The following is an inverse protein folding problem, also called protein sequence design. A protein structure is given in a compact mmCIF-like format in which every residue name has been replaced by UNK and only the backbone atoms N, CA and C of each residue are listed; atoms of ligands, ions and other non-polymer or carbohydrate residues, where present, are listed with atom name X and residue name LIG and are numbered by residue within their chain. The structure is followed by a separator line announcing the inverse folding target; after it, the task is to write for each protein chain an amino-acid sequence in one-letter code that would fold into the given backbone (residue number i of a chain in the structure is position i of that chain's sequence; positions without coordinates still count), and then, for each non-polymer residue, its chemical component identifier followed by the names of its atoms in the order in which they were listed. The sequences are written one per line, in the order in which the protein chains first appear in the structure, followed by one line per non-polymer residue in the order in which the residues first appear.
data_IF_499623718348
#
_entry.id   IF_499623718348
#
_cell.length_a   1.000
_cell.length_b   1.000
_cell.length_c   1.000
_cell.angle_alpha   90.00
_cell.angle_beta   90.00
_cell.angle_gamma   90.00
#
_symmetry.space_group_name_H-M   'P 1'
#
loop_
_entity.id
_entity.type
_entity.pdbx_description
1 polymer ?
#
# COMPACT_ATOMS: atom_id res chain seq x y z
N UNK A 1 -10.00 -35.49 -17.22
CA UNK A 1 -9.39 -34.27 -16.81
C UNK A 1 -8.98 -32.93 -17.22
N UNK A 2 -10.26 -32.20 -16.76
CA UNK A 2 -10.21 -30.67 -16.99
C UNK A 2 -9.19 -30.12 -16.41
N UNK A 3 -8.14 -29.29 -17.22
CA UNK A 3 -7.48 -28.31 -16.85
C UNK A 3 -8.35 -27.80 -16.07
N UNK A 4 -8.38 -26.97 -14.75
CA UNK A 4 -8.47 -25.61 -14.34
C UNK A 4 -7.35 -24.73 -14.42
N UNK A 5 -7.75 -24.08 -15.79
CA UNK A 5 -7.21 -22.92 -16.07
C UNK A 5 -6.80 -22.31 -14.63
N UNK A 6 -5.53 -22.36 -14.31
CA UNK A 6 -5.52 -21.06 -13.35
C UNK A 6 -5.37 -19.67 -13.30
N UNK A 7 -6.68 -19.36 -12.80
CA UNK A 7 -6.86 -18.12 -13.13
C UNK A 7 -5.48 -17.36 -12.97
N UNK A 8 -4.98 -16.20 -13.55
CA UNK A 8 -3.84 -15.29 -13.20
C UNK A 8 -3.98 -14.85 -12.37
N UNK A 9 -2.87 -14.84 -11.13
CA UNK A 9 -2.82 -14.70 -10.30
C UNK A 9 -2.77 -12.54 -10.61
N UNK A 10 -3.47 -12.02 -9.97
CA UNK A 10 -4.26 -10.47 -9.98
C UNK A 10 -3.50 -9.58 -8.97
N UNK A 11 -3.60 -8.63 -8.99
CA UNK A 11 -4.01 -7.50 -7.88
C UNK A 11 -5.02 -6.38 -8.39
N UNK A 12 -5.59 -5.86 -7.29
CA UNK A 12 -6.49 -4.75 -7.31
C UNK A 12 -6.08 -4.02 -7.19
N UNK A 13 -6.39 -2.37 -7.63
CA UNK A 13 -5.50 -1.20 -7.82
C UNK A 13 -7.07 -0.42 -7.38
N UNK A 14 -7.28 0.49 -6.20
CA UNK A 14 -8.56 1.05 -5.93
C UNK A 14 -8.16 2.57 -5.96
N UNK A 15 -8.89 3.58 -6.34
CA UNK A 15 -9.05 4.76 -6.26
C UNK A 15 -8.65 4.94 -8.08
N UNK A 16 -9.00 6.28 -7.88
CA UNK A 16 -8.71 7.12 -9.37
C UNK A 16 -7.78 6.47 -10.71
N UNK A 17 -8.21 5.17 -11.13
CA UNK A 17 -6.81 4.48 -11.81
C UNK A 17 -7.99 4.09 -13.28
N UNK A 18 -6.88 3.86 -14.47
CA UNK A 18 -8.33 3.31 -15.25
C UNK A 18 -8.13 1.50 -15.19
N UNK A 19 -7.14 1.19 -15.00
CA UNK A 19 -6.94 -0.12 -14.97
C UNK A 19 -7.20 -0.66 -13.55
N UNK A 20 -8.13 -0.96 -12.77
CA UNK A 20 -7.75 -1.08 -11.24
C UNK A 20 -7.86 -3.08 -11.12
N UNK A 21 -7.87 -3.85 -11.96
CA UNK A 21 -7.22 -5.11 -12.35
C UNK A 21 -5.97 -5.69 -13.15
N UNK A 22 -4.73 -5.51 -12.16
CA UNK A 22 -3.79 -5.95 -12.87
C UNK A 22 -3.14 -7.50 -13.17
N UNK A 23 -2.44 -8.17 -14.08
CA UNK A 23 -1.75 -8.98 -13.54
C UNK A 23 -0.68 -8.82 -12.71
N UNK A 24 -0.53 -10.27 -11.69
CA UNK A 24 0.38 -10.06 -10.96
C UNK A 24 1.81 -10.84 -11.47
N UNK A 25 2.96 -10.41 -11.14
CA UNK A 25 4.56 -10.74 -12.16
C UNK A 25 5.29 -10.87 -10.54
N UNK A 26 6.29 -11.74 -10.46
CA UNK A 26 7.04 -11.84 -9.52
C UNK A 26 7.69 -10.49 -9.35
N UNK A 27 7.95 -9.68 -10.17
CA UNK A 27 8.52 -8.15 -10.12
C UNK A 27 7.52 -6.74 -10.23
N UNK A 28 5.88 -7.46 -9.49
CA UNK A 28 5.05 -6.56 -9.50
C UNK A 28 5.21 -5.61 -7.70
N UNK A 29 5.95 -4.45 -7.40
CA UNK A 29 6.10 -3.49 -6.97
C UNK A 29 4.52 -2.91 -6.72
N UNK A 30 4.35 -1.82 -5.36
CA UNK A 30 3.37 -0.81 -5.43
C UNK A 30 3.36 -0.05 -6.53
N UNK A 31 5.20 1.06 -6.28
CA UNK A 31 5.26 1.88 -7.71
C UNK A 31 4.60 1.29 -9.23
N UNK A 32 5.03 -0.04 -9.57
CA UNK A 32 5.22 -0.02 -10.74
C UNK A 32 3.47 -0.84 -10.83
N UNK A 33 2.83 -1.06 -9.56
CA UNK A 33 1.29 -1.17 -10.13
C UNK A 33 0.80 -0.09 -9.78
N UNK A 34 0.76 0.95 -9.19
CA UNK A 34 0.16 2.16 -9.78
C UNK A 34 0.03 2.61 -10.92
N UNK A 35 1.50 3.31 -11.37
CA UNK A 35 1.82 3.09 -12.95
C UNK A 35 1.03 2.18 -14.28
N UNK A 36 1.09 0.94 -13.78
CA UNK A 36 0.58 -0.13 -14.70
C UNK A 36 -0.73 0.36 -14.43
N UNK A 37 -1.61 0.61 -13.25
CA UNK A 37 -3.13 0.74 -13.31
C UNK A 37 -3.59 2.24 -13.92
N UNK A 38 -2.11 3.10 -13.98
CA UNK A 38 -2.50 3.92 -15.06
C UNK A 38 -3.42 4.95 -14.12
N UNK A 39 -2.60 5.84 -13.00
CA UNK A 39 -3.86 6.60 -12.19
C UNK A 39 -3.68 8.09 -12.85
N UNK A 40 -5.06 7.92 -12.19
CA UNK A 40 -5.48 9.27 -13.24
C UNK A 40 -5.85 10.59 -12.14
N UNK A 41 -5.72 10.41 -10.63
CA UNK A 41 -5.90 11.40 -9.93
C UNK A 41 -4.97 12.72 -10.08
N UNK A 42 -6.10 13.50 -9.83
CA UNK A 42 -5.64 14.91 -10.34
C UNK A 42 -4.13 15.22 -9.01
N UNK A 43 -4.52 15.07 -7.43
CA UNK A 43 -3.58 15.44 -7.21
C UNK A 43 -2.80 13.65 -6.39
N UNK A 44 -1.64 13.77 -5.59
CA UNK A 44 -0.67 12.17 -5.45
C UNK A 44 -1.87 12.02 -4.55
N UNK A 45 -2.04 10.38 -4.25
CA UNK A 45 -2.27 9.94 -3.23
C UNK A 45 -1.63 10.84 -1.67
N UNK A 46 -2.13 10.67 -0.37
CA UNK A 46 -2.08 10.94 0.52
C UNK A 46 -1.80 9.62 1.42
N UNK A 47 -2.45 8.86 1.15
CA UNK A 47 -2.36 7.22 1.92
C UNK A 47 -1.88 6.21 0.69
N UNK A 48 -1.43 4.88 1.11
CA UNK A 48 -0.81 4.00 0.18
C UNK A 48 -1.89 2.95 1.36
N UNK A 49 -2.52 2.34 1.16
CA UNK A 49 -2.33 1.13 1.70
C UNK A 49 -2.57 0.06 1.30
N UNK A 50 -2.22 -1.38 1.56
CA UNK A 50 -2.08 -2.82 0.92
C UNK A 50 -2.80 -3.96 1.93
N UNK A 51 -4.15 -4.37 1.24
CA UNK A 51 -4.55 -5.16 2.05
C UNK A 51 -3.96 -6.27 1.89
N UNK A 52 -3.57 -7.39 2.42
CA UNK A 52 -3.55 -9.07 2.44
C UNK A 52 -4.21 -9.69 3.34
N UNK A 53 -4.92 -10.25 2.40
CA UNK A 53 -5.73 -10.96 2.90
C UNK A 53 -6.84 -10.28 4.06
N UNK A 54 -6.85 -10.80 5.59
CA UNK A 54 -7.20 -10.20 6.42
C UNK A 54 -6.44 -8.70 7.05
N UNK A 55 -5.03 -8.63 6.99
CA UNK A 55 -4.03 -7.95 7.21
C UNK A 55 -3.85 -6.68 6.32
N UNK A 56 -3.46 -5.63 6.58
CA UNK A 56 -3.50 -4.26 6.30
C UNK A 56 -1.81 -3.24 6.80
N UNK A 57 -1.20 -2.74 5.54
CA UNK A 57 -0.19 -2.11 5.64
C UNK A 57 -0.36 -0.68 5.04
N UNK A 58 0.03 0.13 5.54
CA UNK A 58 0.55 1.39 5.31
C UNK A 58 2.43 1.34 4.09
N UNK A 59 2.03 2.57 2.99
CA UNK A 59 2.86 3.32 2.55
C UNK A 59 3.16 4.21 2.45
N UNK A 60 4.54 5.07 3.08
CA UNK A 60 4.28 6.46 2.78
C UNK A 60 4.19 6.72 1.43
N UNK A 61 3.64 7.76 0.53
CA UNK A 61 3.85 7.79 -0.48
C UNK A 61 5.04 8.61 -0.99
N UNK A 62 5.47 9.85 -0.07
CA UNK A 62 6.60 10.50 0.17
C UNK A 62 7.79 9.60 -0.52
N UNK A 63 7.59 8.41 0.40
CA UNK A 63 9.19 8.04 0.64
C UNK A 63 8.74 7.07 -0.96
N UNK A 64 7.67 6.40 -0.90
CA UNK A 64 7.40 5.45 -2.19
C UNK A 64 8.00 6.38 -3.45
N UNK A 65 7.74 7.73 -3.49
CA UNK A 65 8.01 8.68 -4.70
C UNK A 65 9.50 8.43 -4.83
N UNK A 66 10.56 8.93 -3.73
CA UNK A 66 11.68 9.00 -3.43
C UNK A 66 12.48 7.59 -3.71
N UNK A 67 11.75 6.33 -3.97
CA UNK A 67 12.26 4.89 -3.97
C UNK A 67 13.24 4.44 -2.70
N UNK A 68 12.79 5.70 -1.70
CA UNK A 68 13.26 5.02 -0.29
C UNK A 68 12.76 3.71 0.11
N UNK A 69 11.45 3.09 -0.30
CA UNK A 69 10.56 2.11 0.08
C UNK A 69 9.63 1.69 -1.10
N UNK A 70 9.61 0.52 -2.04
CA UNK A 70 8.78 -0.08 -2.94
C UNK A 70 8.12 -1.42 -2.44
N UNK A 71 7.54 -1.86 -1.73
CA UNK A 71 7.02 -2.91 -0.76
C UNK A 71 7.23 -3.92 -2.76
N UNK A 72 7.24 -4.98 -2.21
CA UNK A 72 6.78 -6.35 -3.15
C UNK A 72 5.39 -6.57 -2.87
N UNK A 73 4.44 -6.81 -4.10
CA UNK A 73 2.95 -7.28 -3.90
C UNK A 73 2.81 -8.54 -4.03
N UNK A 74 1.80 -9.39 -3.98
CA UNK A 74 1.83 -10.48 -3.62
C UNK A 74 -0.06 -10.96 -4.32
N UNK A 75 0.31 -12.04 -4.99
CA UNK A 75 -1.04 -12.58 -5.63
C UNK A 75 -2.56 -12.08 -4.81
N UNK A 76 -3.58 -11.61 -5.25
CA UNK A 76 -4.61 -11.03 -4.65
C UNK A 76 -4.70 -9.98 -3.64
N UNK A 77 -3.46 -9.34 -3.37
CA UNK A 77 -3.38 -8.15 -2.99
C UNK A 77 -4.29 -7.01 -3.33
N UNK A 78 -4.89 -6.04 -2.34
CA UNK A 78 -5.51 -4.88 -2.84
C UNK A 78 -4.60 -3.59 -2.38
N UNK A 79 -4.15 -2.91 -3.28
CA UNK A 79 -3.87 -1.50 -3.22
C UNK A 79 -4.76 -0.18 -2.83
N UNK A 80 -5.03 0.38 -2.40
CA UNK A 80 -5.96 1.20 -2.27
C UNK A 80 -4.93 2.91 -2.10
N UNK A 81 -5.99 3.19 -3.19
CA UNK A 81 -5.05 4.81 -3.38
C UNK A 81 -5.98 6.07 -2.47
N UNK A 82 -5.72 6.72 -1.96
CA UNK A 82 -6.76 7.80 -1.49
C UNK A 82 -6.48 9.00 -1.50
N UNK A 83 -7.34 9.79 -2.07
CA UNK A 83 -6.69 11.57 -2.01
C UNK A 83 -7.72 11.97 -1.20
N UNK A 84 -7.19 12.57 -0.14
CA UNK A 84 -8.24 13.54 0.43
C UNK A 84 -9.43 14.24 -0.68
N UNK A 85 -10.31 14.10 -0.48
CA UNK A 85 -11.65 14.85 -0.90
C UNK A 85 -12.67 14.88 -0.02
N UNK A 86 -12.99 14.35 1.23
CA UNK A 86 -13.55 14.10 2.06
C UNK A 86 -13.71 14.99 3.29
N UNK A 87 -13.92 15.90 4.60
CA UNK A 87 -14.00 16.23 5.33
C UNK A 87 -14.06 15.30 6.74
N UNK A 88 -13.76 13.83 6.64
CA UNK A 88 -13.46 13.39 7.97
C UNK A 88 -12.82 12.14 7.74
N UNK A 89 -11.05 12.42 7.67
CA UNK A 89 -10.18 10.92 7.32
C UNK A 89 -10.54 10.26 8.99
N UNK A 90 -10.21 9.16 8.80
CA UNK A 90 -9.71 8.23 9.64
C UNK A 90 -8.85 8.21 10.18
N UNK A 91 -8.19 9.01 10.76
CA UNK A 91 -6.48 9.64 11.46
C UNK A 91 -6.64 8.97 12.81
N UNK A 92 -7.34 8.08 12.79
CA UNK A 92 -7.30 7.33 14.15
C UNK A 92 -6.47 6.11 14.60
N UNK A 93 -6.03 5.64 13.20
CA UNK A 93 -5.21 4.31 13.18
C UNK A 93 -3.58 4.57 12.69
N UNK A 94 -3.32 5.72 12.58
CA UNK A 94 -1.81 6.20 12.87
C UNK A 94 -0.84 6.77 13.94
N UNK A 95 -1.72 6.59 15.04
CA UNK A 95 -1.25 6.75 16.10
C UNK A 95 -0.08 5.83 17.27
N UNK A 96 -0.81 4.61 16.86
CA UNK A 96 -0.35 3.12 17.40
C UNK A 96 1.51 2.81 16.85
N UNK A 97 1.87 3.02 15.81
CA UNK A 97 2.86 2.58 15.29
C UNK A 97 4.27 3.98 15.34
N UNK A 98 3.82 4.84 14.91
CA UNK A 98 5.16 6.17 15.01
C UNK A 98 5.36 6.49 16.50
N UNK A 99 4.69 5.93 17.76
CA UNK A 99 5.21 6.33 18.92
C UNK A 99 5.54 4.63 19.79
N UNK A 100 5.77 4.37 19.08
CA UNK A 100 6.36 2.87 19.63
C UNK A 100 7.99 2.89 19.61
N UNK A 101 8.53 3.38 18.53
CA UNK A 101 10.05 3.65 18.59
C UNK A 101 10.62 4.30 19.96
N UNK A 102 9.91 5.35 20.36
CA UNK A 102 10.64 6.18 21.36
C UNK A 102 10.68 5.67 23.31
N UNK A 103 10.00 4.32 23.02
CA UNK A 103 9.92 3.62 24.42
C UNK A 103 11.55 1.98 24.29
N UNK A 104 11.99 2.44 23.16
CA UNK A 104 13.33 1.50 24.03
C UNK A 104 14.89 2.33 23.55
N UNK A 105 14.79 3.53 24.62
CA UNK A 105 15.40 3.85 24.87
C UNK A 105 15.63 5.08 26.14
N UNK A 106 15.63 4.63 27.78
CA UNK A 106 15.74 5.11 28.73
C UNK A 106 16.33 3.99 29.71
N UNK A 107 17.39 3.41 29.83
CA UNK A 107 18.24 3.02 30.50
C UNK A 107 19.11 4.32 30.83
N UNK A 108 19.00 4.77 31.83
CA UNK A 108 20.60 5.63 32.03
C UNK A 108 20.61 5.14 33.86
N UNK A 109 21.50 4.27 34.34
CA UNK A 109 22.19 3.87 35.43
C UNK A 109 22.50 5.45 35.87
N UNK A 110 21.99 5.32 36.94
CA UNK A 110 22.42 6.41 37.93
C UNK A 110 21.96 6.42 39.33
N UNK A 111 23.20 5.50 40.37
CA UNK A 111 23.25 5.67 41.28
C UNK A 111 21.64 4.66 43.03
#
# INVERSE_FOLDING_TARGET
MLGHDKVPARVVVKGIVRYPVIQWTEDLTVARAIVTAEYLGARDPIVISIRRGRESFYVDPARLALGIVDPWLEPGDIVELHTSTASNPPYGLYTTSILQDERAGSRVEDR
#
